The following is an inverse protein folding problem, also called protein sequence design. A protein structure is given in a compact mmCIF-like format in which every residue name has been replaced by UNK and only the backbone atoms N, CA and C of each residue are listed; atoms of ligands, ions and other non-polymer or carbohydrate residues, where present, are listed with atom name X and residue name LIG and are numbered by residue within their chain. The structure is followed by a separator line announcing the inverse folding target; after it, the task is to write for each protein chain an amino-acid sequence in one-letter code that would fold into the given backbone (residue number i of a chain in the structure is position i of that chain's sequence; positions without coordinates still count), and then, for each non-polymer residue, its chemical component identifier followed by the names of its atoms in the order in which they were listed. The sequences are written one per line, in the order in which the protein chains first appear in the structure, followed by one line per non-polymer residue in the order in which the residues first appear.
data_IF_413590584886
#
_entry.id   IF_413590584886
#
_cell.length_a   1.000
_cell.length_b   1.000
_cell.length_c   1.000
_cell.angle_alpha   90.00
_cell.angle_beta   90.00
_cell.angle_gamma   90.00
#
_symmetry.space_group_name_H-M   'P 1'
#
loop_
_entity.id
_entity.type
_entity.pdbx_description
1 polymer ?
#
# COMPACT_ATOMS: atom_id res chain seq x y z
N UNK A 1 -12.64 9.28 -39.35
CA UNK A 1 -12.38 9.20 -38.18
C UNK A 1 -11.58 8.87 -36.60
N UNK A 2 -10.77 9.58 -36.42
CA UNK A 2 -9.78 8.72 -35.21
C UNK A 2 -10.79 9.04 -34.32
N UNK A 3 -11.31 8.20 -33.33
CA UNK A 3 -11.84 8.45 -32.15
C UNK A 3 -10.30 8.64 -31.16
N UNK A 4 -9.78 9.40 -30.80
CA UNK A 4 -9.07 10.28 -29.61
C UNK A 4 -9.53 9.31 -28.58
N UNK A 5 -9.39 8.27 -27.74
CA UNK A 5 -9.53 7.72 -26.69
C UNK A 5 -8.93 9.06 -25.56
N UNK A 6 -9.41 9.64 -24.79
CA UNK A 6 -8.86 10.63 -23.94
C UNK A 6 -8.11 9.44 -22.60
N UNK A 7 -7.11 9.44 -22.71
CA UNK A 7 -6.16 8.67 -21.85
C UNK A 7 -6.83 9.23 -20.43
N UNK A 8 -7.33 8.33 -19.50
CA UNK A 8 -7.35 8.24 -18.49
C UNK A 8 -5.94 8.35 -17.84
N UNK A 9 -5.85 9.56 -16.59
CA UNK A 9 -4.24 10.22 -16.39
C UNK A 9 -3.76 9.47 -16.07
N UNK A 10 -2.43 9.52 -16.25
CA UNK A 10 -1.14 8.74 -15.80
C UNK A 10 -0.64 8.31 -14.19
N UNK A 11 -0.20 7.86 -13.62
CA UNK A 11 0.21 7.40 -12.17
C UNK A 11 1.02 8.76 -11.71
N UNK A 12 1.92 9.29 -12.66
CA UNK A 12 2.39 10.79 -12.27
C UNK A 12 0.99 11.97 -11.79
N UNK A 13 -0.12 11.85 -12.72
CA UNK A 13 -0.45 12.87 -12.31
C UNK A 13 -1.30 12.57 -11.09
N UNK A 14 -1.60 11.42 -10.62
CA UNK A 14 -2.22 10.98 -9.25
C UNK A 14 -1.44 10.30 -8.13
N UNK A 15 0.56 10.67 -8.54
CA UNK A 15 0.61 10.09 -7.22
C UNK A 15 0.84 11.11 -6.20
N UNK A 16 1.67 10.57 -5.07
CA UNK A 16 1.84 11.37 -3.74
C UNK A 16 3.78 11.62 -3.99
N UNK A 17 3.63 12.84 -4.11
CA UNK A 17 5.21 13.15 -4.29
C UNK A 17 6.12 13.28 -3.18
N UNK A 18 5.29 13.53 -1.86
CA UNK A 18 6.15 13.51 -0.64
C UNK A 18 6.16 12.41 -0.36
N UNK A 19 6.97 11.84 -0.13
CA UNK A 19 7.58 10.73 0.50
C UNK A 19 8.22 10.73 1.96
N UNK A 20 7.81 9.80 3.13
CA UNK A 20 8.23 9.89 4.35
C UNK A 20 9.79 8.71 4.18
N UNK A 21 10.60 8.87 4.63
CA UNK A 21 11.89 7.86 4.20
C UNK A 21 12.38 7.81 5.81
N UNK A 22 12.54 7.05 5.87
CA UNK A 22 13.27 6.22 7.03
C UNK A 22 14.75 5.66 7.34
N UNK A 23 15.66 5.45 8.11
CA UNK A 23 16.96 4.71 7.94
C UNK A 23 16.10 3.13 8.33
N UNK A 24 16.95 2.08 7.88
CA UNK A 24 16.78 0.62 8.13
C UNK A 24 16.53 0.15 9.59
N UNK A 25 17.35 1.25 10.65
CA UNK A 25 17.46 0.79 11.98
C UNK A 25 16.28 1.24 12.56
N UNK A 26 15.00 2.28 12.36
CA UNK A 26 13.95 2.89 12.68
C UNK A 26 13.20 1.46 13.52
N UNK A 27 12.83 1.48 14.26
CA UNK A 27 12.45 0.90 15.63
C UNK A 27 10.68 0.62 14.70
N UNK A 28 10.13 -0.59 15.31
CA UNK A 28 8.45 -0.44 14.80
C UNK A 28 7.72 0.66 15.23
N UNK A 29 8.15 1.07 16.45
CA UNK A 29 7.33 1.86 17.36
C UNK A 29 7.46 3.20 16.32
N UNK A 30 8.82 3.67 16.06
CA UNK A 30 9.12 4.75 15.47
C UNK A 30 8.41 5.08 14.37
N UNK A 31 8.31 3.76 13.55
CA UNK A 31 7.39 3.45 12.02
C UNK A 31 6.22 3.97 12.28
N UNK A 32 5.58 3.03 13.35
CA UNK A 32 4.35 3.51 13.30
C UNK A 32 3.63 4.51 14.11
N UNK A 33 4.54 5.27 14.74
CA UNK A 33 4.62 6.89 15.13
C UNK A 33 4.84 7.42 14.25
N UNK A 34 5.64 7.66 13.26
CA UNK A 34 5.56 8.46 12.01
C UNK A 34 4.20 8.46 10.99
N UNK A 35 4.10 6.58 10.93
CA UNK A 35 2.75 6.97 9.85
C UNK A 35 1.52 7.11 10.61
N UNK A 36 1.31 7.45 11.85
CA UNK A 36 0.21 7.88 12.99
C UNK A 36 0.18 9.46 12.39
N UNK A 37 1.79 9.95 12.82
CA UNK A 37 1.60 11.51 12.77
C UNK A 37 1.49 12.31 11.21
N UNK A 38 1.79 11.23 10.27
CA UNK A 38 2.26 12.34 9.16
C UNK A 38 -0.02 11.28 8.22
N UNK A 39 -0.30 10.30 9.39
CA UNK A 39 -1.69 9.71 8.75
C UNK A 39 -1.13 9.31 6.95
N UNK A 40 -0.55 8.34 7.01
CA UNK A 40 0.21 7.58 5.90
C UNK A 40 0.59 5.81 6.52
N UNK A 41 0.04 5.47 5.43
CA UNK A 41 0.01 3.98 5.96
C UNK A 41 1.62 2.88 5.38
N UNK A 42 2.62 3.72 4.94
CA UNK A 42 3.92 2.90 4.37
C UNK A 42 4.95 4.07 4.63
N UNK A 43 5.82 3.16 4.65
CA UNK A 43 7.32 4.37 4.87
C UNK A 43 8.20 4.08 4.10
N UNK A 44 8.77 4.24 2.94
CA UNK A 44 10.16 3.99 2.04
C UNK A 44 11.26 4.06 3.41
N UNK A 45 11.75 2.70 3.39
CA UNK A 45 13.42 2.31 3.91
C UNK A 45 14.14 2.44 2.92
N UNK A 46 15.32 3.71 3.56
CA UNK A 46 16.50 4.20 2.48
C UNK A 46 17.35 3.18 3.23
N UNK A 47 18.57 2.93 2.79
CA UNK A 47 19.71 2.52 2.67
C UNK A 47 20.31 3.16 2.05
N UNK A 48 21.41 3.92 2.23
CA UNK A 48 22.44 4.43 1.00
C UNK A 48 23.89 4.15 1.09
N UNK A 49 24.68 3.78 -0.27
CA UNK A 49 26.28 3.15 -0.23
C UNK A 49 26.75 4.20 0.07
N UNK A 50 28.18 3.78 0.20
CA UNK A 50 29.35 4.87 0.81
C UNK A 50 29.57 6.31 0.14
N UNK A 51 28.57 6.53 -1.41
CA UNK A 51 28.48 7.19 -2.12
C UNK A 51 27.56 7.91 -1.44
N UNK A 52 26.46 7.74 -0.64
CA UNK A 52 25.44 8.84 -0.46
C UNK A 52 24.14 8.35 -1.45
N UNK A 53 24.39 7.26 -2.69
CA UNK A 53 23.33 6.90 -3.19
C UNK A 53 22.67 5.62 -2.53
N UNK A 54 20.71 5.37 -3.55
CA UNK A 54 20.46 4.93 -2.72
C UNK A 54 20.57 3.55 -2.86
N UNK A 55 21.04 2.56 -2.10
CA UNK A 55 21.45 1.11 -1.75
C UNK A 55 19.90 -0.27 -2.33
N UNK A 56 20.58 -0.97 -2.69
CA UNK A 56 19.50 -2.09 -3.80
C UNK A 56 18.92 -3.02 -2.45
N UNK A 57 19.19 -1.98 -1.17
CA UNK A 57 19.03 -2.29 0.34
C UNK A 57 17.48 -1.94 0.83
N UNK A 58 17.27 -0.88 -0.49
CA UNK A 58 15.66 0.04 -0.43
C UNK A 58 14.50 -0.85 -0.35
N UNK A 59 13.75 -0.33 0.44
CA UNK A 59 12.58 -1.09 0.42
C UNK A 59 11.29 -0.59 0.72
N UNK A 60 9.84 -1.26 1.17
CA UNK A 60 9.04 -0.41 1.73
C UNK A 60 8.51 -1.10 3.33
N UNK A 61 8.10 -0.58 4.06
CA UNK A 61 7.29 -0.97 5.46
C UNK A 61 5.86 -0.26 5.31
N UNK A 62 4.90 -1.45 5.28
CA UNK A 62 3.68 -0.75 5.55
C UNK A 62 2.77 -1.41 6.86
N UNK A 63 1.68 -0.86 6.90
CA UNK A 63 0.95 -0.99 8.45
C UNK A 63 0.65 -2.52 8.56
N UNK A 64 0.21 -3.15 7.37
CA UNK A 64 0.13 -4.51 7.39
C UNK A 64 1.16 -5.51 7.57
N UNK A 65 2.60 -4.98 7.22
CA UNK A 65 3.77 -5.70 7.30
C UNK A 65 3.98 -5.62 9.23
N UNK A 66 3.59 -4.49 9.67
CA UNK A 66 3.59 -4.35 11.23
C UNK A 66 2.22 -5.01 11.80
N UNK A 67 1.60 -5.52 11.53
CA UNK A 67 0.36 -6.48 12.19
C UNK A 67 0.45 -7.84 11.36
N UNK A 68 0.99 -7.80 10.64
CA UNK A 68 1.38 -9.80 9.89
C UNK A 68 3.24 -9.83 10.50
N UNK A 69 3.77 -9.16 10.46
CA UNK A 69 5.16 -9.58 10.39
C UNK A 69 5.76 -9.83 12.10
N UNK A 70 4.65 -8.53 12.87
CA UNK A 70 5.08 -8.41 14.09
C UNK A 70 3.96 -8.53 15.56
N UNK A 71 3.29 -7.86 15.20
CA UNK A 71 1.84 -8.44 16.14
C UNK A 71 1.81 -9.40 16.01
N UNK A 72 1.35 -10.25 15.09
CA UNK A 72 0.75 -11.32 14.48
C UNK A 72 1.63 -12.52 15.08
N UNK A 73 2.83 -11.91 15.15
CA UNK A 73 3.89 -12.87 15.64
C UNK A 73 4.16 -12.81 17.33
N UNK A 74 3.82 -12.27 18.07
CA UNK A 74 4.41 -11.78 19.25
C UNK A 74 5.50 -10.62 19.86
N UNK A 75 5.96 -10.25 18.71
CA UNK A 75 7.49 -9.47 18.57
C UNK A 75 7.44 -8.42 19.32
N UNK A 76 8.19 -7.84 20.17
CA UNK A 76 8.39 -6.75 20.55
C UNK A 76 8.36 -5.68 19.65
N UNK A 77 7.36 -4.68 19.75
CA UNK A 77 7.77 -3.60 18.55
C UNK A 77 9.10 -2.50 18.63
N UNK A 78 9.31 -2.21 19.81
CA UNK A 78 10.54 -1.53 20.47
C UNK A 78 11.71 -1.96 20.10
N UNK A 79 12.31 -3.66 19.53
CA UNK A 79 13.16 -4.60 19.63
C UNK A 79 13.71 -4.89 17.96
N UNK A 80 12.38 -4.78 17.08
CA UNK A 80 12.15 -4.66 15.65
C UNK A 80 12.41 -3.91 14.59
N UNK A 81 13.40 -3.70 13.85
CA UNK A 81 13.52 -2.83 12.83
C UNK A 81 12.87 -3.05 11.87
N UNK A 82 12.58 -1.74 11.08
CA UNK A 82 11.77 -1.78 9.42
C UNK A 82 12.59 -2.49 8.33
N UNK A 83 13.90 -2.89 8.83
CA UNK A 83 14.37 -3.85 7.26
C UNK A 83 14.61 -5.06 7.90
N UNK A 84 14.26 -5.57 9.05
CA UNK A 84 13.59 -6.94 8.94
C UNK A 84 12.55 -6.92 8.75
N UNK A 85 11.81 -6.58 8.40
CA UNK A 85 10.34 -6.81 7.86
C UNK A 85 9.96 -5.94 7.03
N UNK A 86 11.00 -4.94 6.06
CA UNK A 86 9.99 -4.20 4.84
C UNK A 86 10.07 -5.33 3.53
N UNK A 87 9.59 -5.05 2.78
CA UNK A 87 9.51 -5.35 1.39
C UNK A 87 10.55 -5.12 0.18
N UNK A 88 11.41 -5.72 0.27
CA UNK A 88 12.81 -4.96 -0.87
C UNK A 88 13.09 -6.39 -2.03
N UNK A 89 13.36 -6.45 -3.36
CA UNK A 89 13.44 -4.73 -3.88
C UNK A 89 12.34 -4.11 -3.92
N UNK A 90 12.35 -2.67 -4.11
CA UNK A 90 11.48 -1.84 -4.55
C UNK A 90 10.27 -2.22 -5.82
N UNK A 91 8.85 -2.52 -5.59
CA UNK A 91 8.11 -2.40 -6.98
C UNK A 91 8.11 -1.20 -6.84
N UNK A 92 8.43 -1.08 -8.84
CA UNK A 92 8.32 0.34 -9.28
C UNK A 92 7.09 0.57 -10.65
N UNK A 93 6.90 1.89 -11.00
CA UNK A 93 6.05 1.72 -12.12
C UNK A 93 6.46 3.53 -12.57
N UNK A 94 6.79 3.41 -13.94
CA UNK A 94 6.61 4.75 -14.52
C UNK A 94 5.77 6.25 -14.36
N UNK A 95 6.28 7.47 -13.86
CA UNK A 95 4.86 7.83 -13.89
C UNK A 95 4.42 8.26 -15.38
N UNK A 96 4.52 8.32 -16.24
CA UNK A 96 3.89 7.81 -17.57
C UNK A 96 3.17 7.08 -17.60
N UNK A 97 2.98 5.81 -17.21
CA UNK A 97 1.97 4.65 -17.38
C UNK A 97 0.25 5.37 -17.09
N UNK A 98 0.07 4.55 -17.46
CA UNK A 98 -1.88 4.73 -17.50
C UNK A 98 -2.14 4.45 -15.58
N UNK A 99 -3.16 4.77 -15.04
CA UNK A 99 -3.40 4.29 -13.90
C UNK A 99 -3.74 2.63 -14.02
N UNK A 100 -4.66 2.44 -15.02
CA UNK A 100 -4.82 0.78 -15.20
C UNK A 100 -3.67 -0.12 -15.06
N UNK A 101 -2.65 0.07 -15.26
CA UNK A 101 -1.24 -0.59 -15.32
C UNK A 101 -0.82 -0.70 -13.88
N UNK A 102 -1.12 0.58 -12.96
CA UNK A 102 -0.31 0.45 -11.59
C UNK A 102 -1.73 -0.48 -10.82
N UNK A 103 -2.78 -0.54 -11.36
CA UNK A 103 -4.24 -1.44 -10.49
C UNK A 103 -3.65 -3.12 -10.97
N UNK A 104 -3.22 -3.10 -12.19
CA UNK A 104 -2.86 -4.63 -12.54
C UNK A 104 -1.67 -5.14 -12.20
N UNK A 105 -0.81 -4.30 -11.96
CA UNK A 105 0.83 -4.58 -10.85
C UNK A 105 0.36 -4.69 -9.58
N UNK A 106 -0.55 -3.92 -8.81
CA UNK A 106 -0.95 -4.24 -7.41
C UNK A 106 -1.13 -5.53 -7.37
N UNK A 107 -2.39 -5.81 -8.20
CA UNK A 107 -2.91 -6.82 -8.54
C UNK A 107 -2.17 -8.06 -8.54
N UNK A 108 -1.39 -8.05 -9.58
CA UNK A 108 -0.57 -9.22 -9.68
C UNK A 108 0.41 -9.55 -8.85
N UNK A 109 0.91 -8.67 -7.78
CA UNK A 109 2.06 -8.79 -6.97
C UNK A 109 1.29 -8.21 -5.30
N UNK A 110 -0.05 -8.94 -5.37
CA UNK A 110 -0.98 -8.56 -3.99
C UNK A 110 -0.23 -7.42 -3.08
N UNK A 111 -0.30 -5.99 -3.63
CA UNK A 111 0.37 -5.18 -3.34
C UNK A 111 -0.23 -3.94 -3.35
N UNK A 112 -0.35 -3.03 -2.17
CA UNK A 112 -1.28 -2.01 -1.79
C UNK A 112 -0.52 -0.66 -2.30
N UNK A 113 0.81 -0.67 -2.51
CA UNK A 113 1.35 0.06 -2.79
C UNK A 113 2.52 -0.25 -3.85
N UNK A 114 2.84 1.14 -5.03
CA UNK A 114 3.89 0.66 -5.59
C UNK A 114 4.51 2.51 -5.21
N UNK A 115 6.09 2.15 -5.28
CA UNK A 115 6.82 3.44 -5.56
C UNK A 115 6.77 3.63 -7.13
N UNK A 116 6.95 5.07 -7.55
CA UNK A 116 6.63 5.80 -9.47
C UNK A 116 8.66 6.13 -9.07
N UNK A 117 9.15 5.61 -10.07
CA UNK A 117 10.51 5.98 -10.43
C UNK A 117 10.38 6.57 -11.85
N UNK A 118 11.12 7.47 -11.74
CA UNK A 118 11.61 8.22 -13.14
C UNK A 118 13.40 8.15 -12.90
N UNK A 119 13.72 7.83 -14.09
CA UNK A 119 15.49 7.55 -14.66
C UNK A 119 15.83 7.33 -13.02
N UNK A 120 15.31 5.88 -12.74
CA UNK A 120 16.24 5.21 -11.53
C UNK A 120 16.24 6.13 -10.04
N UNK A 121 15.33 7.03 -10.31
CA UNK A 121 15.11 7.92 -9.05
C UNK A 121 13.63 7.37 -8.38
N UNK A 122 13.39 6.91 -7.40
CA UNK A 122 11.86 7.30 -6.66
C UNK A 122 11.65 8.94 -6.18
N UNK A 123 10.51 9.07 -7.10
CA UNK A 123 9.64 10.88 -7.74
C UNK A 123 8.71 10.38 -6.80
N UNK A 124 7.74 9.23 -6.31
CA UNK A 124 6.38 9.29 -5.35
C UNK A 124 6.39 7.94 -5.02
N UNK A 125 4.97 7.84 -4.77
CA UNK A 125 4.03 6.28 -4.86
C UNK A 125 2.60 6.74 -4.88
N UNK A 126 2.06 5.56 -5.18
CA UNK A 126 0.75 5.66 -5.07
C UNK A 126 0.38 4.64 -4.77
N UNK A 127 -0.97 4.57 -4.11
CA UNK A 127 -1.57 3.62 -3.51
C UNK A 127 -3.13 3.18 -3.66
N UNK A 128 -3.45 1.97 -3.72
CA UNK A 128 -4.72 1.47 -4.12
C UNK A 128 -5.93 2.63 -3.72
N UNK A 129 -5.69 3.48 -2.51
CA UNK A 129 -7.15 4.49 -1.99
C UNK A 129 -6.81 4.98 -3.55
N UNK A 130 -5.80 5.39 -4.08
CA UNK A 130 -5.30 6.58 -5.21
C UNK A 130 -6.22 6.45 -5.91
N UNK A 131 -5.77 5.22 -6.50
CA UNK A 131 -6.44 4.05 -7.67
C UNK A 131 -7.92 4.11 -7.48
N UNK A 132 -8.77 3.94 -6.44
CA UNK A 132 -10.03 4.08 -6.41
C UNK A 132 -10.66 5.50 -6.36
N UNK A 133 -9.65 6.40 -5.59
CA UNK A 133 -10.27 7.90 -5.90
C UNK A 133 -10.50 7.91 -7.46
N UNK A 134 -9.17 7.84 -7.93
CA UNK A 134 -9.42 8.18 -9.51
C UNK A 134 -10.65 7.79 -10.77
N UNK A 135 -10.73 6.76 -9.92
CA UNK A 135 -11.37 5.73 -11.22
C UNK A 135 -13.23 6.69 -10.56
N UNK A 136 -13.71 6.81 -9.13
CA UNK A 136 -14.84 7.52 -8.56
C UNK A 136 -15.08 8.87 -9.45
N UNK A 137 -13.71 9.60 -9.40
CA UNK A 137 -13.53 11.21 -9.36
C UNK A 137 -13.40 11.99 -10.83
N UNK A 138 -12.54 10.78 -11.91
CA UNK A 138 -12.96 10.54 -13.17
C UNK A 138 -13.85 10.48 -13.74
N UNK A 139 -14.25 11.79 -15.00
CA UNK A 139 -15.59 12.28 -15.80
C UNK A 139 -15.08 10.90 -17.04
N UNK A 140 -14.34 10.33 -16.85
CA UNK A 140 -13.54 9.57 -18.31
C UNK A 140 -13.42 7.92 -17.78
N UNK A 141 -13.23 7.47 -16.37
CA UNK A 141 -12.98 6.69 -15.38
C UNK A 141 -13.98 5.49 -16.64
N UNK A 142 -13.45 4.16 -15.98
CA UNK A 142 -13.74 3.12 -16.87
C UNK A 142 -15.18 2.35 -16.19
N UNK A 143 -15.80 3.15 -15.33
CA UNK A 143 -16.68 3.26 -14.46
C UNK A 143 -17.69 4.05 -14.74
N UNK A 144 -18.12 4.26 -16.29
CA UNK A 144 -19.12 4.62 -17.09
C UNK A 144 -20.47 4.02 -17.55
N UNK A 145 -19.72 2.87 -17.40
CA UNK A 145 -20.69 1.47 -17.34
C UNK A 145 -21.52 1.66 -16.15
N UNK A 146 -22.71 2.44 -16.09
CA UNK A 146 -23.57 2.81 -14.91
C UNK A 146 -24.06 1.96 -14.17
N UNK A 147 -24.28 0.24 -15.34
CA UNK A 147 -24.66 -0.57 -14.45
C UNK A 147 -23.70 -1.44 -13.62
N UNK A 148 -22.53 -1.43 -13.47
CA UNK A 148 -21.53 -1.79 -12.59
C UNK A 148 -21.59 -0.42 -11.21
N UNK A 149 -21.72 0.77 -11.22
CA UNK A 149 -21.89 1.55 -10.60
C UNK A 149 -23.12 0.92 -9.52
N UNK A 150 -24.31 0.99 -10.11
CA UNK A 150 -25.54 0.62 -9.64
C UNK A 150 -26.20 -0.52 -8.92
N UNK A 151 -25.12 -1.93 -8.87
CA UNK A 151 -24.89 -2.58 -8.62
C UNK A 151 -25.55 -3.01 -6.93
N UNK A 152 -26.33 -3.65 -6.07
CA UNK A 152 -26.30 -3.82 -4.65
C UNK A 152 -25.12 -3.90 -4.36
N UNK A 153 -24.64 -3.87 -3.13
CA UNK A 153 -23.89 -4.24 -2.37
C UNK A 153 -23.94 -6.00 -2.02
N UNK A 154 -24.37 -6.36 -2.13
CA UNK A 154 -25.34 -7.76 -2.13
C UNK A 154 -23.90 -8.89 -3.11
N UNK A 155 -23.68 -7.63 -3.43
CA UNK A 155 -23.19 -8.87 -5.13
C UNK A 155 -21.85 -8.59 -4.71
N UNK A 156 -21.41 -7.64 -4.52
CA UNK A 156 -20.03 -7.22 -4.26
C UNK A 156 -19.37 -7.78 -2.90
N UNK A 157 -20.49 -7.82 -1.70
CA UNK A 157 -19.84 -8.23 -0.17
C UNK A 157 -19.55 -9.15 0.01
N UNK A 158 -18.57 -9.80 0.89
CA UNK A 158 -18.12 -11.31 1.35
C UNK A 158 -19.44 -11.89 1.94
N UNK A 159 -19.48 -12.75 1.88
CA UNK A 159 -21.14 -13.03 2.63
C UNK A 159 -20.43 -13.96 3.89
N UNK A 160 -19.32 -14.54 4.13
CA UNK A 160 -18.20 -15.40 5.02
C UNK A 160 -17.42 -14.16 6.49
N UNK A 161 -18.41 -13.56 7.25
CA UNK A 161 -17.98 -12.96 7.67
C UNK A 161 -17.01 -13.72 9.02
N UNK A 162 -15.50 -13.17 9.09
CA UNK A 162 -14.84 -13.44 10.65
C UNK A 162 -15.26 -13.09 11.24
N UNK A 163 -15.43 -13.63 12.91
CA UNK A 163 -16.12 -12.66 13.99
C UNK A 163 -14.53 -13.20 14.84
N UNK A 164 -14.85 -12.19 16.18
CA UNK A 164 -13.17 -12.52 17.27
C UNK A 164 -14.56 -11.55 18.66
N UNK A 165 -14.88 -12.54 19.87
CA UNK A 165 -15.21 -11.90 20.92
C UNK A 165 -14.25 -10.59 21.44
N UNK A 166 -15.01 -9.79 21.87
CA UNK A 166 -14.61 -8.20 22.28
C UNK A 166 -13.27 -8.58 23.62
N UNK A 167 -13.38 -10.06 23.82
CA UNK A 167 -12.66 -10.06 25.34
C UNK A 167 -11.12 -10.47 24.90
N UNK A 168 -11.08 -10.81 23.45
CA UNK A 168 -9.89 -11.01 22.69
C UNK A 168 -9.06 -10.11 22.66
N UNK A 169 -7.42 -10.38 22.77
CA UNK A 169 -6.48 -9.81 22.64
C UNK A 169 -6.15 -9.11 21.38
N UNK A 170 -5.64 -7.74 21.36
CA UNK A 170 -5.02 -7.31 19.82
C UNK A 170 -3.94 -8.21 19.29
N UNK A 171 -3.02 -9.23 20.09
CA UNK A 171 -2.48 -10.10 19.34
C UNK A 171 -3.57 -10.72 18.84
N UNK A 172 -4.54 -11.97 19.29
CA UNK A 172 -4.96 -12.80 19.23
C UNK A 172 -5.66 -12.29 17.65
N UNK A 173 -6.12 -11.02 17.35
CA UNK A 173 -6.95 -10.48 16.37
C UNK A 173 -5.75 -10.41 15.55
N UNK A 174 -4.63 -10.10 15.76
CA UNK A 174 -3.73 -9.94 14.05
C UNK A 174 -3.29 -11.10 13.92
N UNK A 175 -3.31 -12.24 14.95
CA UNK A 175 -2.83 -13.84 14.19
C UNK A 175 -3.80 -14.43 13.68
N UNK A 176 -5.24 -13.73 13.73
CA UNK A 176 -6.65 -14.39 13.02
C UNK A 176 -6.66 -13.84 11.86
N UNK A 177 -6.28 -12.28 11.66
CA UNK A 177 -5.96 -11.92 10.82
C UNK A 177 -5.00 -12.14 9.27
N UNK A 178 -3.95 -12.54 10.60
CA UNK A 178 -3.15 -13.11 8.99
C UNK A 178 -2.90 -14.11 9.15
N UNK A 179 -3.63 -15.54 9.75
CA UNK A 179 -4.00 -16.92 9.59
C UNK A 179 -5.25 -17.13 8.27
N UNK A 180 -6.04 -16.10 8.10
CA UNK A 180 -7.40 -15.91 7.69
C UNK A 180 -7.08 -14.88 5.89
N UNK A 181 -5.67 -14.50 6.32
CA UNK A 181 -5.49 -12.95 4.87
C UNK A 181 -6.34 -12.36 4.87
N UNK A 182 -7.13 -11.82 5.94
CA UNK A 182 -7.84 -10.41 6.02
C UNK A 182 -7.72 -9.43 6.73
N UNK A 183 -8.22 -8.24 6.73
CA UNK A 183 -8.06 -6.65 7.08
C UNK A 183 -9.20 -6.43 7.88
N UNK A 184 -9.67 -6.81 8.01
CA UNK A 184 -10.67 -6.89 9.33
C UNK A 184 -11.49 -8.07 9.90
N UNK A 185 -11.68 -7.66 11.18
CA UNK A 185 -12.49 -8.72 11.92
C UNK A 185 -14.16 -7.99 12.75
N UNK A 186 -15.22 -8.94 12.42
CA UNK A 186 -16.14 -8.24 13.32
C UNK A 186 -16.11 -8.76 14.92
N UNK A 187 -16.44 -7.59 15.76
CA UNK A 187 -16.24 -7.84 17.44
C UNK A 187 -17.43 -8.03 17.61
#
# INVERSE_FOLDING_TARGET
TSMTVRSGGTVGDFMHRYLEIVPPETTIVDAAERMRGQQIGSLLVESTDAEGRMSRRSGIVTETDLIRKVLAKGMDPSLVMVDQIMTSPLLTITPDRPMLDASHLMETNHVRYLCVSDKDEIVGIISMRDLARHFVDSEGGPIRDLDNVYRPLSVLMHTTIETIAGERTVLEAAQLMAEKRIGSLLV
#
